data_IF_887307573541
#
_entry.id   IF_887307573541
#
_cell.length_a   1.000
_cell.length_b   1.000
_cell.length_c   1.000
_cell.angle_alpha   90.00
_cell.angle_beta   90.00
_cell.angle_gamma   90.00
#
_symmetry.space_group_name_H-M   'P 1'
#
loop_
_entity.id
_entity.type
_entity.pdbx_description
1 polymer ?
#
# COMPACT_ATOMS: atom_id res chain seq x y z
N UNK A 1 -50.26 2.60 -14.84
CA UNK A 1 -49.42 3.09 -14.58
C UNK A 1 -48.88 3.33 -13.42
N UNK A 2 -49.51 2.33 -12.17
CA UNK A 2 -48.96 2.20 -10.66
C UNK A 2 -47.87 1.06 -10.33
N UNK A 3 -47.29 0.22 -11.35
CA UNK A 3 -46.50 -1.04 -11.17
C UNK A 3 -45.26 -1.06 -11.55
N UNK A 4 -44.80 0.88 -11.63
CA UNK A 4 -43.18 0.64 -11.77
C UNK A 4 -42.28 1.42 -10.28
N UNK A 5 -43.13 2.10 -9.82
CA UNK A 5 -42.83 2.45 -7.79
C UNK A 5 -42.72 1.84 -7.30
N UNK A 6 -43.15 0.61 -7.24
CA UNK A 6 -43.23 -0.08 -6.36
C UNK A 6 -41.55 -1.10 -6.76
N UNK A 7 -41.61 -1.64 -7.80
CA UNK A 7 -40.25 -1.84 -7.66
C UNK A 7 -38.47 -1.01 -7.56
N UNK A 8 -38.52 -0.09 -6.99
CA UNK A 8 -37.51 0.92 -7.10
C UNK A 8 -37.88 1.06 -5.13
N UNK A 9 -38.75 0.94 -4.63
CA UNK A 9 -38.71 1.00 -3.09
C UNK A 9 -38.16 -0.42 -2.60
N UNK A 10 -38.47 -1.32 -3.24
CA UNK A 10 -38.17 -3.10 -2.92
C UNK A 10 -36.45 -2.71 -2.79
N UNK A 11 -35.62 -2.07 -2.71
CA UNK A 11 -34.40 -2.20 -3.40
C UNK A 11 -33.35 -1.74 -2.08
N UNK A 12 -34.18 -0.99 -1.11
CA UNK A 12 -33.72 -0.45 -0.10
C UNK A 12 -34.11 -1.16 1.30
N UNK A 13 -34.37 -2.47 1.26
CA UNK A 13 -34.79 -3.22 2.15
C UNK A 13 -33.68 -4.28 2.61
N UNK A 14 -32.27 -4.32 2.46
CA UNK A 14 -31.57 -5.39 2.74
C UNK A 14 -30.31 -4.62 3.84
N UNK A 15 -31.00 -3.74 4.82
CA UNK A 15 -30.34 -3.18 5.81
C UNK A 15 -30.19 -4.80 6.52
N UNK A 16 -28.76 -5.27 6.56
CA UNK A 16 -27.61 -5.81 6.73
C UNK A 16 -26.97 -6.17 6.84
N UNK A 17 -25.90 -5.26 5.97
CA UNK A 17 -24.47 -5.78 5.28
C UNK A 17 -23.52 -6.08 6.62
N UNK A 18 -23.92 -7.08 7.32
CA UNK A 18 -22.82 -7.97 8.09
C UNK A 18 -21.47 -7.78 7.25
N UNK A 19 -20.60 -6.29 7.64
CA UNK A 19 -19.45 -6.98 6.61
C UNK A 19 -18.51 -8.18 7.30
N UNK A 20 -18.07 -8.11 5.95
CA UNK A 20 -17.65 -9.78 5.64
C UNK A 20 -16.70 -9.98 6.84
N UNK A 21 -16.88 -11.01 7.16
CA UNK A 21 -15.99 -11.25 8.56
C UNK A 21 -14.27 -11.15 8.33
N UNK A 22 -13.83 -10.37 9.21
CA UNK A 22 -11.92 -10.36 8.68
C UNK A 22 -11.49 -11.59 8.66
N UNK A 23 -10.22 -11.31 7.69
CA UNK A 23 -9.22 -12.17 7.03
C UNK A 23 -7.92 -12.14 7.84
N UNK A 24 -8.03 -12.47 9.24
CA UNK A 24 -6.41 -12.64 9.81
C UNK A 24 -5.09 -12.69 9.26
N UNK A 25 -5.36 -13.91 8.27
CA UNK A 25 -4.36 -15.01 7.79
C UNK A 25 -4.00 -14.54 6.03
N UNK A 26 -5.03 -14.03 5.51
CA UNK A 26 -4.70 -12.93 4.26
C UNK A 26 -4.01 -11.80 4.90
N UNK A 27 -4.17 -10.99 5.65
CA UNK A 27 -3.46 -9.73 6.37
C UNK A 27 -2.26 -9.95 6.67
N UNK A 28 -2.05 -11.34 7.58
CA UNK A 28 -0.51 -11.66 8.07
C UNK A 28 0.11 -12.06 6.65
N UNK A 29 -0.35 -12.92 5.57
CA UNK A 29 0.36 -12.81 4.36
C UNK A 29 0.52 -11.53 3.27
N UNK A 30 -0.43 -10.94 3.14
CA UNK A 30 -0.08 -9.71 2.66
C UNK A 30 1.06 -8.75 3.13
N UNK A 31 1.03 -8.43 4.54
CA UNK A 31 2.25 -7.88 5.24
C UNK A 31 3.60 -8.79 4.78
N UNK A 32 3.62 -9.88 5.03
CA UNK A 32 4.46 -11.14 5.23
C UNK A 32 5.12 -10.43 3.80
N UNK A 33 4.64 -10.37 2.31
CA UNK A 33 4.97 -10.34 1.17
C UNK A 33 5.23 -8.65 1.36
N UNK A 34 4.95 -7.40 1.72
CA UNK A 34 5.56 -6.83 2.12
C UNK A 34 7.04 -6.70 2.58
N UNK A 35 6.80 -7.32 3.40
CA UNK A 35 8.27 -7.63 4.06
C UNK A 35 9.64 -8.04 4.06
N UNK A 36 8.87 -9.49 2.64
CA UNK A 36 10.01 -9.62 1.78
C UNK A 36 10.29 -9.19 0.83
N UNK A 37 9.21 -8.04 0.13
CA UNK A 37 9.83 -7.17 -1.04
C UNK A 37 10.75 -5.83 -0.20
N UNK A 38 10.21 -5.75 1.00
CA UNK A 38 11.05 -4.49 1.72
C UNK A 38 12.31 -5.17 1.71
N UNK A 39 12.56 -6.31 1.92
CA UNK A 39 13.76 -7.07 2.32
C UNK A 39 14.72 -7.08 1.29
N UNK A 40 14.26 -7.43 0.31
CA UNK A 40 14.65 -7.36 -1.12
C UNK A 40 15.61 -6.29 -1.80
N UNK A 41 14.80 -5.34 -1.49
CA UNK A 41 15.36 -3.72 -1.36
C UNK A 41 16.19 -2.99 -0.41
N UNK A 42 16.42 -4.10 0.86
CA UNK A 42 17.75 -3.95 1.50
C UNK A 42 18.74 -4.32 0.94
N UNK A 43 18.69 -5.28 0.58
CA UNK A 43 19.34 -6.47 0.21
C UNK A 43 20.19 -5.91 -1.31
N UNK A 44 19.30 -5.21 -2.25
CA UNK A 44 20.10 -4.20 -3.37
C UNK A 44 20.82 -3.01 -3.35
N UNK A 45 20.65 -2.50 -1.62
CA UNK A 45 21.51 -1.38 -1.40
C UNK A 45 22.74 -1.40 -0.68
N UNK A 46 22.63 -2.57 0.07
CA UNK A 46 24.08 -3.00 0.91
C UNK A 46 25.06 -3.08 -0.02
N UNK A 47 25.34 -3.43 -0.78
CA UNK A 47 26.56 -3.87 -1.80
C UNK A 47 27.21 -2.59 -2.33
N UNK A 48 25.88 -1.54 -2.60
CA UNK A 48 26.38 -0.17 -3.62
C UNK A 48 26.65 0.65 -2.76
N UNK A 49 26.26 0.42 -1.49
CA UNK A 49 26.71 1.30 -0.13
C UNK A 49 28.65 0.88 -0.01
N UNK A 50 28.62 -0.50 0.34
CA UNK A 50 29.83 -1.34 0.65
C UNK A 50 31.04 -1.03 -0.79
N UNK A 51 30.40 -1.10 -1.95
CA UNK A 51 31.18 -0.64 -2.84
C UNK A 51 31.69 1.18 -2.55
N UNK A 52 31.34 2.29 -1.81
CA UNK A 52 31.90 3.53 -1.82
C UNK A 52 30.97 4.55 -2.83
N UNK A 53 30.32 3.74 -3.61
CA UNK A 53 29.83 4.51 -4.64
C UNK A 53 29.07 5.80 -4.18
N UNK A 54 29.41 6.84 -4.74
CA UNK A 54 29.01 8.49 -4.68
C UNK A 54 27.34 8.84 -5.00
N UNK A 55 26.97 7.80 -5.82
CA UNK A 55 26.05 7.74 -6.55
C UNK A 55 24.98 7.42 -5.69
N UNK A 56 25.63 5.96 -4.79
CA UNK A 56 24.94 5.52 -3.91
C UNK A 56 24.33 6.42 -2.57
N UNK A 57 24.87 7.48 -2.13
CA UNK A 57 24.69 8.19 -1.38
C UNK A 57 23.56 8.95 -1.79
N UNK A 58 23.32 9.80 -2.75
CA UNK A 58 22.91 10.46 -3.14
C UNK A 58 21.44 9.89 -3.00
N UNK A 59 21.23 8.28 -3.91
CA UNK A 59 20.14 7.34 -4.12
C UNK A 59 19.47 7.09 -2.71
N UNK A 60 20.68 6.99 -1.77
CA UNK A 60 19.78 6.98 -0.24
C UNK A 60 19.11 8.23 -0.02
N UNK A 61 19.68 9.69 0.12
CA UNK A 61 18.82 10.59 0.57
C UNK A 61 17.59 10.58 -0.47
N UNK A 62 17.67 10.10 -1.81
CA UNK A 62 16.57 10.19 -1.96
C UNK A 62 15.63 8.81 -1.82
N UNK A 63 16.29 8.08 -1.56
CA UNK A 63 14.54 7.13 -0.77
C UNK A 63 14.19 7.42 0.52
N UNK A 64 15.06 8.60 1.14
CA UNK A 64 14.61 8.86 2.62
C UNK A 64 13.69 10.15 2.16
N UNK A 65 13.47 10.73 1.37
CA UNK A 65 12.66 11.67 0.66
C UNK A 65 11.69 10.93 0.22
N UNK A 66 11.22 9.72 -0.43
CA UNK A 66 9.91 8.99 -0.67
C UNK A 66 9.95 8.10 0.32
N UNK A 67 10.62 8.05 1.71
CA UNK A 67 9.52 6.96 2.70
C UNK A 67 8.93 8.27 3.50
N UNK A 68 9.46 9.66 3.35
CA UNK A 68 8.84 10.77 4.46
C UNK A 68 7.36 10.82 2.87
N UNK A 69 7.47 11.45 1.87
CA UNK A 69 6.37 11.63 1.09
C UNK A 69 5.34 10.26 1.00
N UNK A 70 5.93 9.12 1.03
CA UNK A 70 4.65 7.79 1.53
C UNK A 70 4.07 8.34 2.54
N UNK A 71 4.98 8.31 3.86
CA UNK A 71 4.06 8.23 4.97
C UNK A 71 2.98 9.39 4.99
N UNK A 72 3.56 10.64 4.50
CA UNK A 72 2.40 11.82 4.29
C UNK A 72 1.34 11.48 3.42
N UNK A 73 1.67 10.56 2.10
CA UNK A 73 0.57 10.72 1.58
C UNK A 73 -0.83 9.14 1.88
N UNK A 74 -0.02 8.60 3.00
CA UNK A 74 -0.42 8.04 3.64
C UNK A 74 -1.38 8.39 4.85
N UNK A 75 -0.76 9.29 5.36
CA UNK A 75 -1.72 10.20 6.66
C UNK A 75 -2.70 10.78 6.00
N UNK A 76 -2.40 11.62 4.81
CA UNK A 76 -3.52 12.15 4.45
C UNK A 76 -4.78 11.19 3.63
N UNK A 77 -4.56 9.89 2.99
CA UNK A 77 -5.54 8.98 2.81
C UNK A 77 -6.45 8.29 4.51
N UNK A 78 -5.22 8.53 5.24
CA UNK A 78 -6.20 7.97 6.65
C UNK A 78 -6.77 9.22 6.93
N UNK A 79 -6.87 10.51 6.74
CA UNK A 79 -7.36 11.79 7.20
C UNK A 79 -8.83 12.10 6.54
N UNK A 80 -8.44 11.78 4.73
CA UNK A 80 -9.42 11.61 3.81
C UNK A 80 -10.61 10.91 3.86
N UNK A 81 -10.30 9.44 4.87
CA UNK A 81 -11.00 8.02 4.67
C UNK A 81 -11.06 7.50 3.30
N UNK A 82 -9.56 7.55 2.46
CA UNK A 82 -9.35 7.25 1.24
C UNK A 82 -8.78 5.61 1.63
N UNK A 83 -8.55 5.07 2.76
CA UNK A 83 -7.95 3.64 3.12
C UNK A 83 -8.86 3.50 3.02
N UNK A 84 -10.33 3.53 2.82
CA UNK A 84 -11.32 2.48 3.37
C UNK A 84 -11.95 2.64 4.80
N UNK A 85 -13.49 2.47 4.23
CA UNK A 85 -14.41 2.60 5.13
C UNK A 85 -14.31 1.62 6.72
N UNK A 86 -13.62 0.61 6.37
CA UNK A 86 -13.13 -0.40 7.29
C UNK A 86 -12.01 -0.45 7.82
N UNK A 87 -11.65 -1.10 8.94
CA UNK A 87 -10.13 -1.15 9.32
C UNK A 87 -9.41 -2.15 8.52
N UNK A 88 -10.45 -3.30 8.13
CA UNK A 88 -9.34 -4.30 7.57
C UNK A 88 -8.76 -3.85 6.10
N UNK A 89 -10.21 -2.45 5.63
CA UNK A 89 -9.66 -2.00 4.23
C UNK A 89 -8.87 -1.17 4.06
N UNK A 90 -8.70 -0.23 5.80
CA UNK A 90 -7.84 0.70 6.08
C UNK A 90 -6.28 0.33 5.64
N UNK A 91 -6.20 -1.17 6.44
CA UNK A 91 -4.75 -1.99 6.43
C UNK A 91 -4.62 -2.25 5.06
N UNK A 92 -5.55 -3.03 4.42
CA UNK A 92 -4.94 -3.58 2.92
C UNK A 92 -5.14 -2.16 2.32
N UNK A 93 -5.31 -1.20 1.91
CA UNK A 93 -5.00 -0.05 1.66
C UNK A 93 -3.77 0.86 2.02
N UNK A 94 -3.74 0.62 3.50
CA UNK A 94 -2.48 0.99 4.19
C UNK A 94 -0.76 -0.19 3.33
N UNK A 95 -1.21 -1.45 2.99
CA UNK A 95 -0.62 -2.27 2.45
C UNK A 95 0.11 -1.82 1.14
N UNK A 96 -1.38 -1.71 -0.15
CA UNK A 96 -1.15 -1.68 -1.28
C UNK A 96 -0.12 -0.34 -1.31
N UNK A 97 -0.39 0.72 -0.65
CA UNK A 97 0.33 2.18 -1.13
C UNK A 97 2.00 1.65 -0.53
N UNK A 98 2.19 0.88 0.59
CA UNK A 98 3.68 1.13 0.63
C UNK A 98 4.11 0.09 -0.67
N UNK A 99 3.27 -1.31 -1.07
CA UNK A 99 3.70 -2.12 -1.91
C UNK A 99 4.20 -1.18 -2.98
N UNK A 100 3.38 -0.90 -3.43
CA UNK A 100 3.72 0.41 -4.64
C UNK A 100 4.61 1.21 -4.55
N UNK A 101 5.30 1.66 -3.55
CA UNK A 101 6.79 2.61 -3.49
C UNK A 101 7.71 1.47 -2.93
N UNK A 102 7.81 0.51 -2.69
CA UNK A 102 8.56 -0.56 -2.60
C UNK A 102 9.00 -1.39 -3.59
N UNK A 103 8.28 -1.29 -4.53
CA UNK A 103 8.01 -1.76 -6.00
C UNK A 103 8.69 -0.52 -7.05
N UNK A 104 8.94 0.29 -6.58
CA UNK A 104 9.19 1.73 -7.26
C UNK A 104 10.80 1.46 -7.20
N UNK A 105 10.77 1.51 -5.59
CA UNK A 105 12.45 0.98 -5.29
C UNK A 105 13.17 0.05 -5.99
N UNK A 106 12.12 -1.38 -5.71
CA UNK A 106 12.87 -2.35 -6.19
C UNK A 106 13.15 -2.33 -7.70
N UNK A 107 12.45 -1.74 -8.42
CA UNK A 107 12.88 -1.05 -10.24
C UNK A 107 13.90 -0.87 -10.41
N UNK A 108 14.03 0.38 -10.04
CA UNK A 108 14.80 1.33 -9.66
C UNK A 108 16.25 0.81 -9.51
N UNK A 109 16.49 0.06 -8.65
CA UNK A 109 17.31 -0.81 -7.57
C UNK A 109 18.13 -1.95 -8.43
N UNK A 110 17.16 -2.53 -9.29
CA UNK A 110 17.32 -3.68 -10.00
C UNK A 110 18.05 -3.22 -11.32
N UNK A 111 17.92 -1.98 -11.76
CA UNK A 111 18.50 -1.52 -13.37
C UNK A 111 20.36 -1.47 -12.99
N UNK A 112 21.19 -1.61 -14.11
CA UNK A 112 22.52 -1.13 -13.92
C UNK A 112 22.98 0.68 -13.57
N UNK A 113 23.40 0.39 -12.30
CA UNK A 113 24.00 2.26 -12.12
C UNK A 113 24.46 3.18 -13.68
N UNK A 114 23.94 3.94 -13.81
CA UNK A 114 24.58 4.87 -14.91
C UNK A 114 25.98 5.28 -14.26
#
# INVERSE_FOLDING_TARGET
MMRRAARARRSRETGLSFAPPVNPLGLAIDSWRLGMEAWTVIGLRIPRLLAGNPAAAMEAQLMVAEKIEALGVLQWKAMTGSLGATPEAAIRGSIAHYRKSVAGNRRRLARPPK
#
